data_IF_659180571480
#
_entry.id   IF_659180571480
#
_cell.length_a   1.000
_cell.length_b   1.000
_cell.length_c   1.000
_cell.angle_alpha   90.00
_cell.angle_beta   90.00
_cell.angle_gamma   90.00
#
_symmetry.space_group_name_H-M   'P 1'
#
loop_
_entity.id
_entity.type
_entity.pdbx_description
1 polymer ?
#
# COMPACT_ATOMS: atom_id res chain seq x y z
N UNK A 1 -15.71 -6.69 -57.43
CA UNK A 1 -13.88 -5.70 -57.13
C UNK A 1 -14.32 -4.76 -56.11
N UNK A 2 -13.91 -4.90 -55.25
CA UNK A 2 -12.44 -4.09 -54.72
C UNK A 2 -12.78 -2.08 -54.58
N UNK A 3 -12.43 -2.12 -53.60
CA UNK A 3 -11.73 -2.08 -52.31
C UNK A 3 -12.06 -1.05 -51.51
N UNK A 4 -11.41 -2.13 -50.27
CA UNK A 4 -11.10 -1.57 -48.29
C UNK A 4 -10.51 0.06 -49.01
N UNK A 5 -10.37 0.46 -47.76
CA UNK A 5 -9.62 1.58 -47.61
C UNK A 5 -10.22 2.15 -46.12
N UNK A 6 -8.92 1.41 -45.52
CA UNK A 6 -8.44 2.29 -43.87
C UNK A 6 -7.42 2.86 -43.58
N UNK A 7 -7.33 3.80 -42.35
CA UNK A 7 -6.85 4.42 -41.19
C UNK A 7 -7.11 5.91 -41.36
N UNK A 8 -7.11 7.06 -40.57
CA UNK A 8 -6.57 6.51 -39.33
C UNK A 8 -6.91 7.48 -38.50
N UNK A 9 -7.34 7.23 -37.13
CA UNK A 9 -8.16 8.06 -35.93
C UNK A 9 -6.17 7.96 -35.00
N UNK A 10 -5.42 8.67 -34.41
CA UNK A 10 -5.22 8.93 -33.89
C UNK A 10 -5.50 9.42 -32.56
N UNK A 11 -5.70 8.15 -31.80
CA UNK A 11 -6.17 9.01 -30.13
C UNK A 11 -5.36 8.85 -29.32
N UNK A 12 -4.58 9.87 -28.78
CA UNK A 12 -4.09 9.75 -27.25
C UNK A 12 -4.50 9.47 -26.48
N UNK A 13 -3.81 8.71 -26.30
CA UNK A 13 -4.19 7.11 -24.87
C UNK A 13 -4.06 8.15 -24.11
N UNK A 14 -4.24 8.59 -23.04
CA UNK A 14 -3.74 9.82 -21.82
C UNK A 14 -4.32 8.32 -20.76
N UNK A 15 -3.73 7.75 -19.68
CA UNK A 15 -3.34 6.54 -18.90
C UNK A 15 -4.71 6.35 -18.35
N UNK A 16 -5.32 5.20 -18.91
CA UNK A 16 -6.81 5.33 -17.93
C UNK A 16 -6.12 4.03 -17.10
N UNK A 17 -5.51 4.02 -15.80
CA UNK A 17 -4.99 3.24 -15.02
C UNK A 17 -5.68 3.32 -13.81
N UNK A 18 -6.05 2.54 -13.14
CA UNK A 18 -6.89 3.05 -11.51
C UNK A 18 -7.87 3.80 -11.79
N UNK A 19 -9.12 3.06 -12.83
CA UNK A 19 -10.74 3.05 -12.13
C UNK A 19 -10.73 2.10 -11.69
N UNK A 20 -11.14 1.63 -10.32
CA UNK A 20 -11.71 0.87 -9.88
C UNK A 20 -12.84 0.57 -10.13
N UNK A 21 -13.37 -0.94 -10.97
CA UNK A 21 -14.89 -0.55 -11.50
C UNK A 21 -15.37 -1.20 -10.78
N UNK A 22 -16.70 -0.35 -10.44
CA UNK A 22 -17.76 -1.15 -9.44
C UNK A 22 -18.82 -1.65 -9.92
N UNK A 23 -18.95 -2.74 -10.23
CA UNK A 23 -19.35 -3.94 -11.10
C UNK A 23 -20.89 -3.77 -9.67
N UNK A 24 -21.93 -3.24 -10.49
CA UNK A 24 -23.41 -3.41 -9.81
C UNK A 24 -23.88 -5.09 -10.00
N UNK A 25 -23.51 -5.62 -9.12
CA UNK A 25 -24.56 -6.54 -9.17
C UNK A 25 -25.86 -6.71 -8.99
N UNK A 26 -26.86 -7.00 -9.55
CA UNK A 26 -28.19 -6.93 -9.09
C UNK A 26 -28.10 -8.28 -8.14
N UNK A 27 -28.08 -8.41 -7.08
CA UNK A 27 -28.45 -9.76 -6.30
C UNK A 27 -30.04 -9.95 -6.59
N UNK A 28 -30.08 -11.15 -6.63
CA UNK A 28 -31.70 -11.83 -6.59
C UNK A 28 -31.92 -11.63 -5.11
N UNK A 29 -32.92 -10.59 -4.76
CA UNK A 29 -33.66 -11.19 -3.30
C UNK A 29 -33.68 -12.50 -2.48
N UNK A 30 -33.05 -12.59 -1.99
CA UNK A 30 -33.10 -14.03 -0.81
C UNK A 30 -34.72 -13.49 -0.26
N UNK A 31 -35.06 -14.83 -0.12
CA UNK A 31 -36.56 -14.54 0.68
C UNK A 31 -35.99 -14.26 2.12
N UNK A 32 -36.76 -12.90 2.51
CA UNK A 32 -36.89 -13.02 3.96
C UNK A 32 -35.50 -11.32 4.34
N UNK A 33 -35.16 -11.12 3.35
CA UNK A 33 -34.34 -9.44 3.79
C UNK A 33 -35.64 -8.57 3.89
N UNK A 34 -35.77 -7.56 4.55
CA UNK A 34 -36.40 -6.52 4.43
C UNK A 34 -35.06 -5.54 4.17
N UNK A 35 -35.21 -5.01 3.31
CA UNK A 35 -34.53 -3.43 2.77
C UNK A 35 -35.00 -2.69 3.62
N UNK A 36 -33.69 -2.39 4.52
CA UNK A 36 -34.43 -1.01 4.87
C UNK A 36 -34.52 0.44 4.28
N UNK A 37 -35.63 1.02 4.21
CA UNK A 37 -36.17 2.15 3.20
C UNK A 37 -34.64 3.54 3.31
N UNK A 38 -34.13 2.60 3.23
CA UNK A 38 -32.67 4.01 3.10
C UNK A 38 -31.91 3.98 1.61
N UNK A 39 -31.96 4.83 0.86
CA UNK A 39 -31.35 4.85 -0.75
C UNK A 39 -29.82 4.32 -0.07
N UNK A 40 -29.85 2.81 -1.47
CA UNK A 40 -28.31 2.28 -1.89
C UNK A 40 -27.18 3.59 -2.13
N UNK A 41 -26.62 3.10 -1.41
CA UNK A 41 -25.11 4.04 -0.98
C UNK A 41 -23.77 2.96 -1.56
N UNK A 42 -23.20 3.69 -2.94
CA UNK A 42 -22.02 2.93 -3.23
C UNK A 42 -21.51 2.40 -1.81
N UNK A 43 -20.61 1.26 -2.00
CA UNK A 43 -19.62 0.65 -1.02
C UNK A 43 -18.49 1.00 -1.47
N UNK A 44 -17.67 1.47 -0.97
CA UNK A 44 -15.60 2.04 -1.33
C UNK A 44 -15.39 0.08 -1.32
N UNK A 45 -14.83 0.42 -2.51
CA UNK A 45 -13.99 -1.05 -2.05
C UNK A 45 -12.50 -0.84 -1.48
N UNK A 46 -12.21 0.30 -0.80
CA UNK A 46 -10.77 -0.13 0.05
C UNK A 46 -11.22 -0.04 1.44
N UNK A 47 -12.53 -0.24 1.78
CA UNK A 47 -12.84 -1.19 3.33
C UNK A 47 -12.08 -2.55 3.33
N UNK A 48 -11.96 -3.37 2.23
CA UNK A 48 -11.60 -4.82 2.24
C UNK A 48 -9.95 -4.04 2.10
N UNK A 49 -9.58 -3.21 3.06
CA UNK A 49 -7.61 -2.99 2.84
C UNK A 49 -7.00 -3.68 4.18
N UNK A 50 -5.77 -4.13 3.88
CA UNK A 50 -5.14 -4.41 4.83
C UNK A 50 -3.35 -3.53 5.50
N UNK A 51 -3.37 -3.62 6.29
CA UNK A 51 -2.25 -2.65 6.54
C UNK A 51 -0.77 -4.08 6.79
N UNK A 52 0.33 -3.47 6.77
CA UNK A 52 1.94 -4.00 7.35
C UNK A 52 2.54 -2.99 7.53
N UNK A 53 3.61 -3.55 8.27
CA UNK A 53 4.91 -2.68 8.70
C UNK A 53 5.69 -2.35 7.35
N UNK A 54 7.00 -1.88 7.85
CA UNK A 54 8.00 -1.61 6.75
C UNK A 54 9.33 -2.47 6.86
N UNK A 55 9.18 -4.09 8.02
CA UNK A 55 9.90 -4.93 7.73
C UNK A 55 9.30 -6.23 7.89
N UNK A 56 8.22 -6.31 7.64
CA UNK A 56 7.39 -7.53 7.33
C UNK A 56 7.95 -8.12 5.94
N UNK A 57 8.46 -9.73 6.00
CA UNK A 57 8.56 -9.97 4.82
C UNK A 57 6.98 -10.60 4.05
N UNK A 58 6.90 -10.01 3.74
CA UNK A 58 5.12 -9.40 2.37
C UNK A 58 4.99 -10.75 2.15
N UNK A 59 5.95 -12.04 1.29
CA UNK A 59 5.91 -12.87 1.31
C UNK A 59 5.03 -14.36 2.28
N UNK A 60 5.10 -14.13 2.99
CA UNK A 60 4.80 -14.86 4.26
C UNK A 60 3.67 -14.44 4.79
N UNK A 61 3.11 -12.84 4.38
CA UNK A 61 2.23 -12.46 4.47
C UNK A 61 0.88 -12.79 4.16
N UNK A 62 0.71 -13.47 3.13
CA UNK A 62 0.01 -14.72 2.46
C UNK A 62 -1.45 -13.23 2.03
N UNK A 63 -1.35 -12.18 1.67
CA UNK A 63 -2.10 -11.13 1.70
C UNK A 63 -3.08 -11.50 0.72
N UNK A 64 -2.36 -11.84 -0.46
CA UNK A 64 -2.78 -11.82 -1.89
C UNK A 64 -3.99 -12.77 -2.18
N UNK A 65 -3.95 -13.95 -0.79
CA UNK A 65 -4.70 -15.04 -1.05
C UNK A 65 -6.03 -14.22 -0.49
N UNK A 66 -6.23 -13.45 0.36
CA UNK A 66 -7.41 -12.85 0.73
C UNK A 66 -7.99 -11.60 -0.32
N UNK A 67 -7.35 -11.54 -1.28
CA UNK A 67 -7.39 -10.27 -2.36
C UNK A 67 -8.01 -9.22 -1.89
N UNK A 68 -7.19 -8.43 -1.12
CA UNK A 68 -7.11 -6.86 -0.96
C UNK A 68 -7.15 -5.99 -1.66
N UNK A 69 -8.15 -4.92 -2.16
CA UNK A 69 -8.32 -3.86 -2.60
C UNK A 69 -7.00 -2.44 -2.03
N UNK A 70 -6.83 -2.45 -1.21
CA UNK A 70 -6.49 -1.26 -0.58
C UNK A 70 -5.21 -2.09 0.43
N UNK A 71 -4.07 -1.82 0.08
CA UNK A 71 -2.44 -2.34 0.89
C UNK A 71 -2.36 -0.71 1.43
N UNK A 72 -2.05 -0.82 2.93
CA UNK A 72 -1.35 -0.26 3.38
C UNK A 72 0.04 -0.32 4.43
N UNK A 73 1.05 0.76 4.09
CA UNK A 73 2.43 0.62 4.50
C UNK A 73 2.64 1.39 5.66
N UNK A 74 2.83 1.17 6.68
CA UNK A 74 2.72 1.96 8.05
C UNK A 74 3.23 1.72 9.18
N UNK A 75 2.25 1.95 10.52
CA UNK A 75 2.65 1.64 11.85
C UNK A 75 4.08 2.36 12.70
N UNK A 76 4.44 2.31 13.54
CA UNK A 76 4.87 3.22 14.29
C UNK A 76 6.15 3.42 13.97
N UNK A 77 6.79 2.75 13.21
CA UNK A 77 8.45 2.36 12.56
C UNK A 77 8.46 3.54 10.87
N UNK A 78 6.92 3.60 10.16
CA UNK A 78 6.85 4.46 9.25
C UNK A 78 7.31 5.93 9.51
N UNK A 79 6.82 6.01 10.75
CA UNK A 79 6.91 8.23 11.28
C UNK A 79 8.51 7.88 10.88
N UNK A 80 9.45 7.36 10.94
CA UNK A 80 10.91 7.66 11.41
C UNK A 80 11.72 7.33 10.18
N UNK A 81 11.10 6.02 8.89
CA UNK A 81 11.62 5.99 7.71
C UNK A 81 12.09 7.20 6.23
N UNK A 82 13.11 6.69 6.48
CA UNK A 82 14.24 7.87 5.93
C UNK A 82 14.10 6.98 4.16
N UNK A 83 13.20 7.72 3.11
CA UNK A 83 13.59 6.80 1.51
C UNK A 83 15.17 7.58 1.10
N UNK A 84 15.32 8.21 1.62
CA UNK A 84 16.51 8.55 0.66
C UNK A 84 18.12 7.60 1.12
N UNK A 85 17.76 7.19 2.23
CA UNK A 85 19.08 5.85 2.31
C UNK A 85 18.40 4.65 2.92
N UNK A 86 17.35 4.41 2.61
CA UNK A 86 16.25 3.40 3.07
C UNK A 86 16.08 3.02 4.71
N UNK A 87 16.11 3.63 5.55
CA UNK A 87 16.46 3.06 7.15
C UNK A 87 15.28 3.52 7.71
N UNK A 88 15.07 2.86 8.94
CA UNK A 88 14.02 3.26 9.79
C UNK A 88 14.55 3.17 11.13
N UNK A 89 14.04 3.68 12.34
CA UNK A 89 13.46 3.34 13.65
C UNK A 89 12.38 2.47 14.40
N UNK A 90 13.01 1.92 15.08
CA UNK A 90 11.63 0.94 15.67
C UNK A 90 10.92 1.68 16.55
N UNK A 91 11.59 3.10 17.28
CA UNK A 91 10.82 3.59 18.27
C UNK A 91 11.16 2.64 19.94
N UNK A 92 9.82 3.08 20.76
CA UNK A 92 9.64 2.17 22.01
C UNK A 92 9.61 0.65 21.83
N UNK A 93 9.21 0.31 20.35
CA UNK A 93 8.72 -1.20 19.84
C UNK A 93 9.93 -2.09 20.58
N UNK A 94 11.41 -1.31 19.81
CA UNK A 94 12.81 -2.26 19.97
C UNK A 94 13.77 -1.38 20.12
N UNK A 95 13.80 -0.86 21.48
CA UNK A 95 14.91 0.36 21.91
C UNK A 95 15.82 0.93 21.04
N UNK A 96 14.55 1.89 20.19
CA UNK A 96 14.89 3.11 19.25
C UNK A 96 16.14 2.98 18.12
N UNK A 97 16.52 1.57 18.22
CA UNK A 97 16.92 1.03 17.04
C UNK A 97 16.55 1.50 15.69
N UNK A 98 17.95 1.86 14.76
CA UNK A 98 17.78 1.94 13.53
C UNK A 98 17.77 0.88 12.73
N UNK A 99 17.62 0.66 11.43
CA UNK A 99 17.68 -0.72 10.63
C UNK A 99 17.85 -0.08 9.33
N UNK A 100 18.67 -1.04 8.66
CA UNK A 100 18.50 -0.92 7.16
C UNK A 100 17.73 -1.49 5.99
N UNK A 101 16.72 -1.18 5.41
CA UNK A 101 16.07 -1.38 4.28
C UNK A 101 17.15 -2.46 3.49
N UNK A 102 18.54 -2.60 3.61
CA UNK A 102 19.35 -3.15 2.20
C UNK A 102 19.14 -2.53 1.52
N UNK A 103 19.72 -2.92 0.29
CA UNK A 103 19.87 -1.54 -0.93
C UNK A 103 18.75 -1.55 -1.65
N UNK A 104 17.41 -2.57 -1.95
CA UNK A 104 16.33 -2.34 -2.11
C UNK A 104 15.42 -0.99 -1.68
N UNK A 105 14.99 -0.05 -2.44
CA UNK A 105 13.98 0.84 -1.75
C UNK A 105 12.98 -0.08 -1.03
N UNK A 106 12.56 -0.22 -0.14
CA UNK A 106 11.29 -0.66 0.27
C UNK A 106 10.09 -0.20 -0.06
N UNK A 107 9.82 1.17 -0.52
CA UNK A 107 8.97 1.64 -0.65
C UNK A 107 8.04 1.88 -2.44
N UNK A 108 9.09 1.89 -3.24
CA UNK A 108 9.31 1.50 -4.71
C UNK A 108 8.90 -0.13 -4.64
N UNK A 109 9.48 -1.00 -3.78
CA UNK A 109 9.31 -2.31 -4.06
C UNK A 109 7.89 -2.40 -3.36
N UNK A 110 6.60 -1.58 -2.72
CA UNK A 110 5.87 -1.97 -2.16
C UNK A 110 4.95 -1.37 -3.43
N UNK A 111 5.37 -0.50 -3.58
CA UNK A 111 4.41 0.72 -5.02
C UNK A 111 4.57 -0.41 -6.11
N UNK A 112 5.11 -1.07 -6.53
CA UNK A 112 5.66 -1.27 -7.92
C UNK A 112 4.74 -3.11 -7.30
N UNK A 113 4.89 -3.57 -6.74
CA UNK A 113 4.07 -4.70 -6.52
C UNK A 113 2.87 -4.70 -6.04
N UNK A 114 2.18 -4.09 -5.64
CA UNK A 114 0.60 -3.24 -5.95
C UNK A 114 0.21 -3.18 -7.13
N UNK A 115 0.85 -2.21 -7.73
CA UNK A 115 0.85 -1.73 -9.23
C UNK A 115 0.44 -3.22 -10.09
N UNK A 116 1.26 -3.59 -10.06
CA UNK A 116 1.60 -5.18 -10.40
C UNK A 116 0.20 -6.21 -10.52
N UNK A 117 -0.76 -6.04 -9.34
CA UNK A 117 -1.46 -6.34 -8.92
C UNK A 117 -3.08 -5.91 -8.65
N UNK A 118 -2.62 -4.60 -9.61
CA UNK A 118 -3.98 -3.73 -9.47
C UNK A 118 -4.77 -3.14 -7.87
N UNK A 119 -3.90 -3.40 -7.18
CA UNK A 119 -4.15 -3.10 -5.49
C UNK A 119 -3.76 -1.87 -5.10
N UNK A 120 -4.83 -0.99 -4.53
CA UNK A 120 -4.69 0.77 -4.22
C UNK A 120 -3.34 0.68 -3.04
N UNK A 121 -3.12 1.81 -2.96
CA UNK A 121 -1.53 1.86 -2.18
C UNK A 121 -2.01 2.55 -1.34
N UNK A 122 -1.80 2.76 -0.10
CA UNK A 122 -1.28 4.47 1.05
C UNK A 122 -0.16 4.03 1.41
N UNK A 123 0.62 5.23 2.26
CA UNK A 123 1.98 5.25 2.42
C UNK A 123 2.11 6.49 3.37
N UNK A 124 2.52 6.15 4.59
CA UNK A 124 2.53 6.66 5.52
C UNK A 124 4.09 7.80 5.66
N UNK A 125 3.82 8.87 4.86
CA UNK A 125 4.65 10.35 4.99
C UNK A 125 5.52 10.22 6.04
N UNK A 126 6.29 10.08 6.40
CA UNK A 126 7.48 10.87 7.84
C UNK A 126 6.80 12.44 8.13
N UNK A 127 6.46 12.77 8.91
CA UNK A 127 5.69 13.90 9.64
C UNK A 127 6.74 14.58 11.16
N UNK A 128 7.18 14.10 11.57
CA UNK A 128 8.03 14.13 12.81
C UNK A 128 9.24 15.08 12.68
N UNK A 129 9.43 15.34 11.72
CA UNK A 129 10.35 15.89 11.12
C UNK A 129 12.14 15.93 11.43
N UNK A 130 11.93 14.50 12.28
CA UNK A 130 13.21 13.38 12.76
C UNK A 130 12.60 11.96 11.90
N UNK A 131 13.93 12.14 11.12
CA UNK A 131 13.69 10.71 10.42
C UNK A 131 15.02 9.41 10.92
N UNK A 132 14.98 8.12 10.48
CA UNK A 132 16.34 6.97 10.74
C UNK A 132 17.74 7.76 9.78
N UNK A 133 18.65 8.25 10.77
CA UNK A 133 19.73 9.11 10.22
C UNK A 133 20.66 7.17 9.11
N UNK A 134 20.64 6.69 9.80
CA UNK A 134 21.13 5.27 9.12
C UNK A 134 20.62 4.21 9.08
N UNK A 135 21.28 2.52 9.31
CA UNK A 135 20.45 1.75 9.69
C UNK A 135 21.72 0.86 11.10
N UNK A 136 21.76 1.37 11.67
CA UNK A 136 22.51 1.06 12.92
C UNK A 136 23.17 1.60 14.04
N UNK A 137 22.48 3.34 13.99
CA UNK A 137 22.49 3.74 15.54
C UNK A 137 21.17 3.52 15.71
N UNK A 138 21.53 4.00 17.23
CA UNK A 138 20.87 3.71 18.59
C UNK A 138 20.73 5.31 19.29
N UNK A 139 19.07 5.87 19.46
CA UNK A 139 18.51 6.94 20.35
C UNK A 139 19.30 6.76 21.37
N UNK A 140 20.34 5.88 21.85
CA UNK A 140 20.68 6.24 23.66
C UNK A 140 22.60 6.02 22.89
N UNK A 141 23.05 6.37 24.38
CA UNK A 141 24.30 5.73 24.37
C UNK A 141 24.44 4.42 24.68
N UNK A 142 25.17 2.97 23.53
CA UNK A 142 25.44 1.88 24.11
C UNK A 142 26.43 2.04 25.34
N UNK A 143 27.50 2.84 25.50
CA UNK A 143 28.65 2.89 26.87
C UNK A 143 27.50 2.72 28.23
N UNK A 144 26.59 3.23 28.44
CA UNK A 144 25.53 3.34 29.46
C UNK A 144 24.19 2.51 29.86
N UNK A 145 23.65 1.93 28.52
CA UNK A 145 23.19 0.57 27.80
C UNK A 145 23.66 -0.65 27.01
N UNK A 146 24.42 -1.41 27.95
CA UNK A 146 24.89 -2.67 27.12
C UNK A 146 23.45 -3.53 26.71
N UNK A 147 23.80 -4.14 25.97
CA UNK A 147 22.64 -4.87 26.00
C UNK A 147 22.93 -6.07 26.40
#
# INVERSE_FOLDING_TARGET
MQKIQQALIVALILGREARAQTHVVKLAKALGASAAASEPHAISPYIYGFGSYLHEDRAKENVWALGPTLYRFGGNTSTRYNYLNNSWNTAQDWFFHNYSGGKDNIVDAFMSENRRRGVASAITVPMLGWVAKDGSSMSFPRASFPK
#
